data_IF_527938463236
#
_entry.id   IF_527938463236
#
_cell.length_a   1.000
_cell.length_b   1.000
_cell.length_c   1.000
_cell.angle_alpha   90.00
_cell.angle_beta   90.00
_cell.angle_gamma   90.00
#
_symmetry.space_group_name_H-M   'P 1'
#
loop_
_entity.id
_entity.type
_entity.pdbx_description
1 polymer ?
#
# COMPACT_ATOMS: atom_id res chain seq x y z
N UNK A 1 -1.10 51.08 66.41
CA UNK A 1 -0.36 49.88 66.57
C UNK A 1 -0.61 49.29 65.47
N UNK A 2 0.48 49.31 64.43
CA UNK A 2 0.19 48.35 63.04
C UNK A 2 0.17 47.32 62.70
N UNK A 3 -0.86 46.41 62.44
CA UNK A 3 -0.67 44.56 62.08
C UNK A 3 -1.18 44.53 60.42
N UNK A 4 -0.25 44.07 59.58
CA UNK A 4 -0.76 44.05 58.22
C UNK A 4 -0.53 42.39 58.16
N UNK A 5 -1.57 41.99 57.95
CA UNK A 5 -1.34 40.34 57.36
C UNK A 5 -2.24 40.03 55.73
N UNK A 6 -1.24 39.81 54.89
CA UNK A 6 -1.03 39.43 53.86
C UNK A 6 -1.75 38.29 53.16
N UNK A 7 -2.47 38.44 52.08
CA UNK A 7 -2.61 37.35 51.08
C UNK A 7 -3.34 36.61 51.05
N UNK A 8 -4.67 37.01 50.71
CA UNK A 8 -5.78 36.04 50.00
C UNK A 8 -5.76 36.02 48.50
N UNK A 9 -4.79 36.47 47.52
CA UNK A 9 -4.62 36.78 45.93
C UNK A 9 -5.43 35.42 45.63
N UNK A 10 -6.74 34.96 45.55
CA UNK A 10 -7.35 34.32 45.09
C UNK A 10 -6.57 33.96 43.38
N UNK A 11 -5.57 33.48 43.06
CA UNK A 11 -4.94 32.90 41.42
C UNK A 11 -6.67 32.56 40.89
N UNK A 12 -6.26 33.35 39.97
CA UNK A 12 -7.79 33.22 38.73
C UNK A 12 -7.22 31.56 38.29
N UNK A 13 -8.49 31.42 38.00
CA UNK A 13 -8.14 30.06 37.74
C UNK A 13 -7.04 30.19 36.26
N UNK A 14 -6.53 29.42 36.29
CA UNK A 14 -5.36 29.12 35.02
C UNK A 14 -5.92 28.94 34.04
N UNK A 15 -6.43 29.90 33.32
CA UNK A 15 -7.01 29.62 32.47
C UNK A 15 -6.45 28.78 31.50
N UNK A 16 -6.05 27.02 30.69
CA UNK A 16 -5.40 26.70 29.76
C UNK A 16 -5.67 27.10 28.70
N UNK A 17 -4.69 27.91 28.24
CA UNK A 17 -4.57 28.62 26.79
C UNK A 17 -5.34 27.20 25.79
N UNK A 18 -6.03 27.64 25.02
CA UNK A 18 -6.92 26.73 24.42
C UNK A 18 -5.72 26.16 23.27
N UNK A 19 -4.44 26.26 23.18
CA UNK A 19 -3.52 26.48 21.90
C UNK A 19 -2.61 25.00 22.22
N UNK A 20 -2.11 24.81 23.49
CA UNK A 20 -1.68 23.34 24.16
C UNK A 20 -2.90 22.38 22.87
N UNK A 21 -3.93 22.33 23.40
CA UNK A 21 -4.93 21.75 23.40
C UNK A 21 -5.26 21.31 22.03
N UNK A 22 -5.42 22.32 21.32
CA UNK A 22 -6.06 22.25 19.79
C UNK A 22 -4.13 21.55 19.21
N UNK A 23 -2.96 21.99 19.36
CA UNK A 23 -2.10 21.71 19.12
C UNK A 23 -2.15 19.83 19.51
N UNK A 24 -2.16 19.83 20.85
CA UNK A 24 -2.12 17.86 20.97
C UNK A 24 -2.98 17.46 19.99
N UNK A 25 -4.59 17.96 19.68
CA UNK A 25 -4.92 17.31 19.13
C UNK A 25 -5.62 17.16 16.99
N UNK A 26 -4.22 18.16 17.02
CA UNK A 26 -4.25 18.03 15.78
C UNK A 26 -3.30 17.30 16.09
N UNK A 27 -1.92 17.19 16.62
CA UNK A 27 -0.83 15.70 16.42
C UNK A 27 -1.64 14.44 16.86
N UNK A 28 -2.30 14.23 16.99
CA UNK A 28 -3.06 13.03 17.46
C UNK A 28 -4.06 12.93 16.30
N UNK A 29 -4.84 13.70 15.75
CA UNK A 29 -5.36 13.49 14.42
C UNK A 29 -4.60 13.38 13.15
N UNK A 30 -3.47 13.74 13.06
CA UNK A 30 -2.34 13.76 12.04
C UNK A 30 -1.57 12.48 12.54
N UNK A 31 -1.39 11.69 13.38
CA UNK A 31 -0.85 10.58 13.75
C UNK A 31 -1.70 9.61 13.34
N UNK A 32 -3.19 9.37 13.73
CA UNK A 32 -4.11 8.38 13.45
C UNK A 32 -4.52 8.57 12.26
N UNK A 33 -4.11 9.64 11.17
CA UNK A 33 -4.52 9.54 9.78
C UNK A 33 -3.63 9.35 9.44
N UNK A 34 -2.05 9.42 9.65
CA UNK A 34 -0.79 8.61 9.06
C UNK A 34 -0.85 7.23 9.23
N UNK A 35 -1.37 6.94 10.50
CA UNK A 35 -1.25 5.31 11.07
C UNK A 35 -2.59 4.68 10.05
N UNK A 36 -3.51 5.54 10.08
CA UNK A 36 -4.86 5.08 8.68
C UNK A 36 -4.37 4.65 7.83
N UNK A 37 -3.64 5.46 7.30
CA UNK A 37 -2.94 5.41 5.77
C UNK A 37 -2.06 4.05 6.32
N UNK A 38 -1.07 4.53 6.83
CA UNK A 38 -0.33 3.00 6.39
C UNK A 38 -0.78 1.60 6.82
N UNK A 39 -1.82 1.34 7.83
CA UNK A 39 -2.44 0.38 7.79
C UNK A 39 -3.35 -0.11 7.56
N UNK A 40 -3.78 0.57 6.18
CA UNK A 40 -4.71 0.29 5.14
C UNK A 40 -3.82 -0.39 4.05
N UNK A 41 -2.73 -0.77 4.47
CA UNK A 41 -2.10 -1.55 3.15
C UNK A 41 -2.42 -2.94 3.70
N UNK A 42 -3.48 -3.21 3.88
CA UNK A 42 -3.21 -4.59 3.93
C UNK A 42 -3.88 -5.47 2.53
N UNK A 43 -2.78 -5.65 2.14
CA UNK A 43 -2.58 -5.97 0.97
C UNK A 43 -3.03 -7.23 0.44
N UNK A 44 -4.67 -7.56 0.26
CA UNK A 44 -5.46 -8.84 0.27
C UNK A 44 -5.08 -9.48 -1.32
N UNK A 45 -4.07 -9.06 -2.12
CA UNK A 45 -3.54 -9.05 -2.95
C UNK A 45 -2.74 -10.34 -3.48
N UNK A 46 -3.04 -11.39 -4.50
CA UNK A 46 -2.11 -12.35 -4.75
C UNK A 46 -1.27 -12.47 -5.62
N UNK A 47 0.13 -12.74 -5.44
CA UNK A 47 0.43 -12.43 -6.92
C UNK A 47 0.34 -13.33 -7.70
N UNK A 48 0.01 -12.89 -8.87
CA UNK A 48 -0.49 -13.72 -10.31
C UNK A 48 1.01 -13.49 -11.07
N UNK A 49 1.54 -14.71 -12.25
CA UNK A 49 2.21 -14.60 -12.65
C UNK A 49 1.41 -14.01 -14.16
N UNK A 50 2.12 -12.96 -14.97
CA UNK A 50 1.61 -12.62 -16.61
C UNK A 50 1.48 -14.09 -17.08
N UNK A 51 0.81 -14.38 -18.14
CA UNK A 51 0.74 -15.06 -18.82
C UNK A 51 1.96 -15.10 -20.11
N UNK A 52 1.16 -13.50 -20.75
CA UNK A 52 1.64 -12.97 -21.79
C UNK A 52 2.37 -11.22 -21.05
N UNK A 53 3.45 -11.16 -22.13
CA UNK A 53 4.12 -9.50 -21.71
C UNK A 53 4.69 -9.50 -23.24
N UNK A 54 4.21 -7.79 -23.54
CA UNK A 54 4.85 -6.99 -24.81
C UNK A 54 4.78 -6.20 -24.29
N UNK A 55 6.26 -5.37 -25.04
CA UNK A 55 6.51 -4.28 -24.86
C UNK A 55 4.97 -3.52 -26.20
N UNK A 56 4.37 -2.44 -25.51
CA UNK A 56 3.22 -1.94 -26.50
C UNK A 56 4.12 -0.82 -26.88
N UNK A 57 4.60 -0.05 -26.22
CA UNK A 57 6.16 0.85 -26.59
C UNK A 57 7.04 1.04 -25.84
N UNK A 58 8.26 2.21 -25.84
CA UNK A 58 9.56 1.94 -25.88
C UNK A 58 9.36 1.69 -24.19
N UNK A 59 8.61 2.42 -23.55
CA UNK A 59 8.67 2.77 -22.10
C UNK A 59 7.32 1.67 -21.32
N UNK A 60 6.46 1.10 -22.58
CA UNK A 60 5.11 0.53 -21.96
C UNK A 60 4.84 -0.47 -22.22
N UNK A 61 4.40 -1.18 -21.48
CA UNK A 61 4.64 -2.76 -21.42
C UNK A 61 3.18 -2.88 -21.48
N UNK A 62 2.70 -4.49 -21.56
CA UNK A 62 0.79 -4.66 -21.28
C UNK A 62 1.86 -6.12 -20.52
N UNK A 63 1.01 -6.38 -19.71
CA UNK A 63 1.11 -7.58 -18.88
C UNK A 63 -0.48 -8.36 -18.60
N UNK A 64 -0.77 -9.61 -19.80
CA UNK A 64 -1.98 -9.99 -19.05
C UNK A 64 -2.20 -11.08 -18.59
N UNK A 65 -2.73 -11.68 -17.84
CA UNK A 65 -3.15 -12.56 -17.05
C UNK A 65 -3.95 -13.62 -17.71
N UNK A 66 -4.16 -14.66 -18.14
CA UNK A 66 -5.25 -14.94 -18.52
C UNK A 66 -5.97 -16.22 -17.60
N UNK A 67 -7.51 -16.20 -17.91
CA UNK A 67 -8.66 -16.92 -17.06
C UNK A 67 -8.63 -16.88 -15.45
N UNK A 68 -8.28 -15.72 -15.65
CA UNK A 68 -8.56 -15.19 -14.18
C UNK A 68 -9.95 -15.62 -13.54
N UNK A 69 -10.58 -15.41 -12.17
CA UNK A 69 -12.23 -15.58 -11.89
C UNK A 69 -12.29 -14.13 -12.31
N UNK A 70 -14.20 -13.90 -12.58
CA UNK A 70 -14.64 -12.74 -13.55
C UNK A 70 -15.19 -12.16 -11.89
N UNK A 71 -14.54 -11.86 -10.92
CA UNK A 71 -14.70 -10.92 -9.86
C UNK A 71 -12.81 -10.19 -9.39
N UNK A 72 -11.92 -11.07 -10.27
CA UNK A 72 -10.56 -10.53 -9.81
C UNK A 72 -10.51 -9.26 -10.89
N UNK A 73 -9.68 -8.60 -10.05
CA UNK A 73 -8.86 -7.14 -10.86
C UNK A 73 -7.61 -6.97 -10.62
N UNK A 74 -6.88 -6.50 -11.31
CA UNK A 74 -5.38 -6.00 -10.80
C UNK A 74 -5.32 -4.66 -10.00
N UNK A 75 -5.20 -4.99 -8.91
CA UNK A 75 -4.79 -3.69 -8.03
C UNK A 75 -3.42 -2.83 -8.14
N UNK A 76 -2.66 -3.81 -8.70
CA UNK A 76 -1.02 -3.42 -9.15
C UNK A 76 -0.50 -3.98 -9.81
N UNK A 77 0.88 -3.49 -10.60
CA UNK A 77 1.86 -4.18 -11.30
C UNK A 77 2.60 -3.88 -10.58
N UNK A 78 4.14 -5.04 -10.01
CA UNK A 78 5.17 -4.96 -9.43
C UNK A 78 6.14 -5.41 -10.56
N UNK A 79 7.30 -4.21 -10.94
CA UNK A 79 7.94 -4.08 -11.87
C UNK A 79 9.19 -3.74 -10.87
N UNK A 80 10.34 -5.27 -11.37
CA UNK A 80 11.64 -5.13 -11.32
C UNK A 80 12.72 -4.73 -12.14
N UNK A 81 13.15 -4.02 -12.42
CA UNK A 81 14.32 -3.36 -13.32
C UNK A 81 15.57 -3.87 -13.15
N UNK A 82 16.45 -4.19 -13.74
CA UNK A 82 17.61 -5.07 -13.93
C UNK A 82 18.37 -4.52 -15.60
N UNK A 83 19.70 -4.62 -15.79
CA UNK A 83 20.73 -4.49 -17.04
C UNK A 83 20.18 -5.05 -17.92
N UNK A 84 19.36 -6.08 -17.45
CA UNK A 84 18.95 -6.99 -18.49
C UNK A 84 18.05 -7.62 -18.76
N UNK A 85 16.76 -7.59 -17.77
CA UNK A 85 15.96 -8.36 -17.60
C UNK A 85 14.98 -7.04 -17.07
N UNK A 86 13.13 -6.89 -17.33
CA UNK A 86 12.50 -6.45 -16.64
C UNK A 86 11.71 -7.56 -16.71
N UNK A 87 11.51 -7.92 -15.09
CA UNK A 87 10.43 -8.66 -14.30
C UNK A 87 9.37 -7.92 -13.85
N UNK A 88 8.15 -8.67 -13.97
CA UNK A 88 6.90 -8.28 -14.00
C UNK A 88 5.48 -9.07 -13.24
N UNK A 89 5.67 -8.63 -12.43
CA UNK A 89 4.61 -9.71 -11.30
C UNK A 89 3.06 -8.98 -11.01
N UNK A 90 1.63 -9.55 -11.35
CA UNK A 90 0.85 -8.99 -10.94
C UNK A 90 -0.06 -9.12 -9.69
N UNK A 91 -0.18 -7.91 -8.73
CA UNK A 91 -1.01 -8.24 -7.60
C UNK A 91 -2.73 -8.31 -7.73
N UNK A 92 -3.07 -9.30 -7.81
CA UNK A 92 -4.74 -9.17 -8.19
C UNK A 92 -4.85 -9.41 -7.29
N UNK A 93 -6.64 -8.57 -7.16
CA UNK A 93 -7.53 -8.95 -5.65
C UNK A 93 -8.93 -9.21 -6.22
N UNK A 94 -9.39 -9.67 -5.14
CA UNK A 94 -11.01 -10.35 -5.77
C UNK A 94 -12.14 -9.00 -5.30
N UNK A 95 -12.77 -8.62 -6.30
CA UNK A 95 -13.66 -7.38 -5.61
C UNK A 95 -15.36 -7.97 -5.06
N UNK A 96 -15.06 -7.48 -3.71
CA UNK A 96 -16.36 -8.00 -3.02
C UNK A 96 -17.46 -7.82 -3.77
N UNK A 97 -17.78 -9.30 -3.70
CA UNK A 97 -19.42 -9.81 -4.40
C UNK A 97 -19.41 -10.89 -5.02
N UNK A 98 -20.42 -11.28 -5.44
CA UNK A 98 -20.92 -12.88 -6.06
C UNK A 98 -19.59 -12.64 -7.28
N UNK A 99 -18.72 -14.17 -7.42
CA UNK A 99 -17.77 -14.30 -8.10
C UNK A 99 -18.32 -14.96 -9.57
N UNK A 100 -18.84 -14.38 -10.59
CA UNK A 100 -19.30 -15.51 -11.62
C UNK A 100 -18.40 -16.36 -11.87
N UNK A 101 -18.44 -17.70 -11.96
CA UNK A 101 -17.93 -19.20 -13.15
C UNK A 101 -17.54 -18.64 -14.14
N UNK A 102 -17.45 -17.32 -14.70
CA UNK A 102 -16.80 -16.75 -15.51
C UNK A 102 -15.28 -16.81 -15.95
N UNK A 103 -14.54 -16.78 -16.55
CA UNK A 103 -13.30 -16.56 -16.62
C UNK A 103 -12.84 -15.25 -17.64
N UNK A 104 -12.45 -14.59 -16.99
CA UNK A 104 -11.70 -13.29 -17.76
C UNK A 104 -10.08 -13.48 -17.59
N UNK A 105 -9.79 -12.26 -19.24
CA UNK A 105 -8.45 -12.46 -18.96
C UNK A 105 -8.16 -10.90 -18.23
N UNK A 106 -6.78 -10.35 -17.50
CA UNK A 106 -6.96 -9.42 -16.71
C UNK A 106 -5.48 -9.06 -17.92
N UNK A 107 -5.53 -7.80 -17.67
CA UNK A 107 -4.85 -6.86 -18.78
C UNK A 107 -3.86 -5.66 -17.94
N UNK A 108 -2.74 -5.49 -17.83
CA UNK A 108 -2.70 -3.86 -17.46
C UNK A 108 -1.30 -3.63 -18.07
N UNK A 109 -1.48 -1.80 -18.40
CA UNK A 109 -0.61 -1.57 -19.08
C UNK A 109 0.51 -1.08 -18.23
N UNK A 110 1.43 -1.18 -18.15
CA UNK A 110 2.53 -0.44 -17.31
C UNK A 110 3.65 0.55 -18.02
N UNK A 111 4.00 1.55 -17.38
CA UNK A 111 4.75 2.65 -17.58
C UNK A 111 6.36 2.71 -17.14
N UNK A 112 7.26 2.11 -17.65
CA UNK A 112 8.30 2.36 -16.71
C UNK A 112 8.94 3.28 -17.07
N UNK A 113 9.84 3.61 -15.74
CA UNK A 113 10.58 4.79 -15.79
C UNK A 113 11.75 5.25 -16.60
N UNK A 114 12.15 3.82 -16.96
CA UNK A 114 13.40 3.90 -18.10
C UNK A 114 13.18 3.10 -19.31
N UNK A 115 13.08 3.09 -21.04
CA UNK A 115 12.91 2.57 -21.63
C UNK A 115 13.30 0.33 -21.67
N UNK A 116 12.64 0.12 -22.43
CA UNK A 116 12.55 -1.74 -21.88
C UNK A 116 14.03 -1.84 -22.99
N UNK A 117 14.49 -1.00 -23.88
CA UNK A 117 15.48 -1.53 -24.89
C UNK A 117 15.58 -2.49 -25.13
N UNK A 118 16.61 -3.69 -24.82
CA UNK A 118 16.86 -4.65 -25.31
C UNK A 118 17.43 -6.18 -23.54
N UNK A 119 16.09 -5.26 -23.18
CA UNK A 119 16.14 -6.18 -21.49
C UNK A 119 14.90 -7.19 -21.91
N UNK A 120 15.27 -8.05 -21.66
CA UNK A 120 14.23 -9.25 -21.88
C UNK A 120 13.09 -8.85 -21.01
N UNK A 121 12.17 -8.91 -21.35
CA UNK A 121 10.39 -9.21 -20.51
C UNK A 121 10.39 -10.52 -19.79
N UNK A 122 10.26 -10.28 -18.71
CA UNK A 122 10.04 -11.68 -17.80
C UNK A 122 9.12 -11.27 -17.32
N UNK A 123 7.93 -13.01 -17.11
CA UNK A 123 6.56 -12.83 -16.36
C UNK A 123 7.39 -13.97 -14.60
N UNK A 124 7.23 -13.21 -14.01
CA UNK A 124 7.51 -13.27 -12.53
C UNK A 124 6.30 -13.52 -11.74
N UNK A 125 7.00 -14.46 -10.21
CA UNK A 125 5.92 -14.43 -8.98
C UNK A 125 6.94 -14.90 -8.22
N UNK A 126 6.64 -13.88 -7.22
CA UNK A 126 7.29 -14.63 -5.56
C UNK A 126 8.75 -14.00 -5.77
N UNK A 127 9.20 -13.12 -6.66
CA UNK A 127 10.93 -12.12 -6.16
C UNK A 127 10.41 -11.25 -5.54
N UNK A 128 8.90 -10.86 -5.63
CA UNK A 128 8.56 -9.58 -4.96
C UNK A 128 7.95 -10.29 -3.58
N UNK A 129 8.50 -9.35 -2.37
CA UNK A 129 7.31 -9.87 -1.60
C UNK A 129 6.31 -8.67 -1.63
N UNK A 130 5.63 -9.69 -0.96
CA UNK A 130 4.01 -8.96 -0.45
C UNK A 130 4.16 -8.43 1.00
N UNK A 131 3.85 -7.47 1.59
CA UNK A 131 4.17 -6.93 3.05
C UNK A 131 3.40 -7.83 3.36
N UNK A 132 3.91 -8.44 4.49
CA UNK A 132 3.24 -9.49 5.15
C UNK A 132 2.34 -8.47 6.05
N UNK A 133 0.90 -8.78 5.85
CA UNK A 133 0.46 -8.87 7.24
C UNK A 133 -0.01 -9.14 8.44
N UNK A 134 0.87 -8.36 9.31
CA UNK A 134 1.24 -9.13 10.35
C UNK A 134 0.15 -8.46 11.91
N UNK A 135 -1.04 -8.92 11.78
CA UNK A 135 -1.51 -9.05 13.08
C UNK A 135 -1.03 -10.00 13.31
N UNK A 136 -0.78 -10.05 15.20
CA UNK A 136 0.36 -11.51 15.80
C UNK A 136 -1.02 -12.18 15.80
N UNK A 137 0.13 -13.59 15.59
CA UNK A 137 0.12 -15.15 16.03
C UNK A 137 -0.77 -15.61 14.63
N UNK A 138 0.24 -15.65 13.66
CA UNK A 138 0.39 -16.60 13.02
C UNK A 138 1.36 -16.06 11.29
N UNK A 139 2.22 -15.29 11.24
CA UNK A 139 2.35 -14.51 9.74
C UNK A 139 3.40 -15.97 9.23
N UNK A 140 3.17 -16.92 8.24
CA UNK A 140 3.68 -17.81 7.24
C UNK A 140 3.92 -16.54 6.17
N UNK A 141 5.13 -16.57 6.01
CA UNK A 141 5.37 -15.48 5.28
C UNK A 141 6.93 -16.80 5.23
N UNK A 142 6.83 -17.70 4.61
CA UNK A 142 7.97 -19.11 4.39
C UNK A 142 8.42 -18.47 2.65
N UNK A 143 9.24 -18.35 2.87
CA UNK A 143 10.36 -18.28 1.20
C UNK A 143 10.05 -19.54 0.65
N UNK A 144 9.71 -19.70 -0.93
CA UNK A 144 9.87 -21.32 -1.21
C UNK A 144 11.42 -22.43 -0.76
N UNK A 145 11.00 -23.32 -0.20
CA UNK A 145 11.86 -24.44 0.05
C UNK A 145 12.64 -24.71 -1.44
#
# INVERSE_FOLDING_TARGET
MQDPHDDGAARPPQQLSPVPFVVALVGVIVVATLAFVFLRAEDDGRLVRPDRLQAVDEDTISATALGQPGCARIDRAQVDLSDTEVLVELVVVDVEGPCSDVTVDLVAEITLPEPVGDRALRAGVGRTRLPCTGDGTSATCGPPA
#
